data_IF_317866996641
#
_entry.id   IF_317866996641
#
_cell.length_a   1.000
_cell.length_b   1.000
_cell.length_c   1.000
_cell.angle_alpha   90.00
_cell.angle_beta   90.00
_cell.angle_gamma   90.00
#
_symmetry.space_group_name_H-M   'P 1'
#
loop_
_entity.id
_entity.type
_entity.pdbx_description
1 polymer ?
#
# COMPACT_ATOMS: atom_id res chain seq x y z
N UNK A 1 27.10 -14.77 -13.64
CA UNK A 1 28.06 -14.88 -12.54
C UNK A 1 27.38 -13.76 -11.06
N UNK A 2 26.16 -14.16 -10.81
CA UNK A 2 25.07 -13.46 -9.77
C UNK A 2 24.83 -14.68 -8.82
N UNK A 3 25.88 -15.39 -8.64
CA UNK A 3 25.25 -16.84 -7.85
C UNK A 3 25.84 -16.86 -6.41
N UNK A 4 26.84 -15.74 -6.14
CA UNK A 4 28.08 -15.99 -4.53
C UNK A 4 27.46 -14.44 -3.73
N UNK A 5 26.27 -13.92 -3.81
CA UNK A 5 25.85 -13.04 -3.15
C UNK A 5 24.61 -13.57 -2.11
N UNK A 6 24.11 -14.75 -2.61
CA UNK A 6 22.91 -15.08 -2.18
C UNK A 6 21.66 -14.11 -2.03
N UNK A 7 21.99 -12.74 -3.17
CA UNK A 7 20.97 -12.22 -2.90
C UNK A 7 19.96 -12.84 -4.09
N UNK A 8 18.76 -13.21 -3.61
CA UNK A 8 17.67 -13.65 -4.40
C UNK A 8 17.23 -12.52 -5.70
N UNK A 9 16.72 -12.79 -6.76
CA UNK A 9 16.27 -11.67 -7.58
C UNK A 9 14.97 -10.86 -7.24
N UNK A 10 14.12 -11.70 -6.32
CA UNK A 10 13.33 -10.68 -5.28
C UNK A 10 13.90 -9.50 -4.61
N UNK A 11 15.06 -10.22 -3.43
CA UNK A 11 15.50 -9.39 -2.90
C UNK A 11 16.14 -8.13 -3.33
N UNK A 12 17.10 -8.59 -4.81
CA UNK A 12 17.56 -7.36 -5.29
C UNK A 12 16.42 -6.11 -5.78
N UNK A 13 15.06 -6.28 -6.35
CA UNK A 13 14.55 -5.86 -6.70
C UNK A 13 13.52 -4.82 -5.78
N UNK A 14 13.12 -5.63 -4.36
CA UNK A 14 13.06 -4.80 -3.23
C UNK A 14 14.05 -3.83 -3.15
N UNK A 15 15.56 -3.96 -2.54
CA UNK A 15 16.14 -2.92 -2.75
C UNK A 15 15.97 -2.01 -3.16
N UNK A 16 16.30 -2.22 -4.82
CA UNK A 16 16.02 -0.91 -6.05
C UNK A 16 14.99 -0.12 -5.74
N UNK A 17 13.68 -1.44 -5.58
CA UNK A 17 12.71 -0.21 -4.81
C UNK A 17 12.28 0.40 -3.87
N UNK A 18 13.36 0.30 -2.49
CA UNK A 18 13.27 0.76 -1.46
C UNK A 18 14.65 2.04 -1.88
N UNK A 19 15.59 2.07 -2.81
CA UNK A 19 16.63 2.65 -2.95
C UNK A 19 16.18 4.06 -3.73
N UNK A 20 15.03 3.87 -4.68
CA UNK A 20 14.10 4.64 -5.89
C UNK A 20 13.58 5.02 -5.00
N UNK A 21 12.82 4.57 -3.76
CA UNK A 21 11.90 5.60 -3.20
C UNK A 21 12.39 6.53 -2.16
N UNK A 22 14.10 6.31 -1.25
CA UNK A 22 14.41 6.97 -0.88
C UNK A 22 15.10 8.45 -1.51
N UNK A 23 15.11 8.17 -3.14
CA UNK A 23 16.16 9.00 -3.56
C UNK A 23 14.54 10.08 -4.48
N UNK A 24 13.46 9.09 -4.86
CA UNK A 24 12.33 9.88 -5.81
C UNK A 24 11.90 10.97 -4.40
N UNK A 25 11.66 11.08 -3.20
CA UNK A 25 11.03 11.70 -2.27
C UNK A 25 11.64 13.34 -2.11
N UNK A 26 12.93 13.29 -1.94
CA UNK A 26 13.59 14.49 -1.68
C UNK A 26 13.58 15.60 -3.38
N UNK A 27 13.84 14.01 -4.28
CA UNK A 27 13.90 15.10 -5.73
C UNK A 27 12.55 15.51 -5.78
N UNK A 28 11.41 14.76 -5.66
CA UNK A 28 10.32 15.24 -5.83
C UNK A 28 9.69 16.65 -5.30
N UNK A 29 10.35 16.56 -3.28
CA UNK A 29 10.42 17.77 -3.02
C UNK A 29 10.66 19.11 -3.67
N UNK A 30 12.22 18.75 -3.87
CA UNK A 30 12.61 20.04 -4.66
C UNK A 30 11.74 20.29 -5.68
N UNK A 31 11.36 19.91 -6.95
CA UNK A 31 10.83 19.77 -8.05
C UNK A 31 9.60 20.38 -7.85
N UNK A 32 8.55 19.97 -6.10
CA UNK A 32 7.56 21.13 -6.19
C UNK A 32 7.92 21.98 -5.38
N UNK A 33 9.08 22.57 -4.51
CA UNK A 33 9.76 24.04 -4.34
C UNK A 33 10.13 24.79 -5.32
N UNK A 34 10.51 23.79 -6.42
CA UNK A 34 10.86 25.01 -7.18
C UNK A 34 9.86 25.65 -8.27
N UNK A 35 9.15 24.71 -9.03
CA UNK A 35 8.03 24.83 -9.89
C UNK A 35 6.97 24.48 -9.71
N UNK A 36 6.34 24.74 -8.53
CA UNK A 36 4.75 24.91 -8.35
C UNK A 36 4.80 26.42 -7.41
N UNK A 37 3.95 27.13 -8.19
CA UNK A 37 2.88 27.87 -7.03
C UNK A 37 2.74 27.93 -6.04
N UNK A 38 2.17 28.88 -4.96
CA UNK A 38 1.62 28.85 -3.77
C UNK A 38 0.69 27.75 -3.73
N UNK A 39 0.05 28.45 -4.68
CA UNK A 39 -1.65 27.74 -4.77
C UNK A 39 -1.33 25.97 -4.78
N UNK A 40 -0.50 25.59 -6.01
CA UNK A 40 -0.65 24.27 -6.60
C UNK A 40 0.43 23.66 -5.84
N UNK A 41 1.01 23.68 -4.37
CA UNK A 41 1.34 23.53 -3.05
C UNK A 41 0.43 23.06 -2.51
N UNK A 42 -0.34 24.49 -2.27
CA UNK A 42 -1.54 24.16 -1.25
C UNK A 42 -2.02 22.69 -1.71
N UNK A 43 -2.82 22.65 -3.06
CA UNK A 43 -3.55 21.38 -3.70
C UNK A 43 -2.75 20.08 -3.06
N UNK A 44 -1.31 20.03 -3.22
CA UNK A 44 -0.71 19.27 -3.46
C UNK A 44 -1.05 18.25 -2.10
N UNK A 45 -0.33 18.80 -0.54
CA UNK A 45 -0.35 18.93 0.51
C UNK A 45 -1.62 18.89 1.01
N UNK A 46 -2.40 19.31 0.77
CA UNK A 46 -4.11 18.62 0.63
C UNK A 46 -4.42 17.22 0.30
N UNK A 47 -4.15 16.81 -1.17
CA UNK A 47 -4.10 15.35 -0.94
C UNK A 47 -3.31 14.68 -0.27
N UNK A 48 -2.08 15.24 -0.45
CA UNK A 48 -1.28 14.18 0.68
C UNK A 48 -2.08 13.89 2.33
N UNK A 49 -2.61 15.33 2.99
CA UNK A 49 -3.22 14.98 3.74
C UNK A 49 -4.03 14.24 4.08
N UNK A 50 -5.30 13.84 3.18
CA UNK A 50 -6.02 13.17 2.10
C UNK A 50 -5.61 11.29 2.35
N UNK A 51 -4.36 11.35 1.70
CA UNK A 51 -3.80 10.29 1.69
C UNK A 51 -3.49 9.25 2.79
N UNK A 52 -2.76 10.48 3.88
CA UNK A 52 -2.48 10.38 5.06
C UNK A 52 -3.55 9.34 5.79
N UNK A 53 -4.79 10.25 5.98
CA UNK A 53 -5.72 9.87 6.54
C UNK A 53 -6.05 8.56 5.95
N UNK A 54 -6.37 8.47 4.75
CA UNK A 54 -6.86 6.46 4.29
C UNK A 54 -5.93 5.57 4.72
N UNK A 55 -4.83 6.09 4.82
CA UNK A 55 -3.36 5.10 5.32
C UNK A 55 -3.58 4.76 6.65
N UNK A 56 -4.11 5.71 7.56
CA UNK A 56 -4.37 6.17 9.24
C UNK A 56 -5.62 4.56 8.84
N UNK A 57 -6.83 5.01 8.13
CA UNK A 57 -7.78 3.77 8.68
C UNK A 57 -7.20 2.37 8.47
N UNK A 58 -6.26 2.23 7.34
CA UNK A 58 -6.15 1.01 6.71
C UNK A 58 -5.02 0.24 7.77
N UNK A 59 -4.38 1.63 8.77
CA UNK A 59 -3.63 1.09 10.20
C UNK A 59 -2.40 0.14 9.21
N UNK A 60 -2.22 0.35 8.29
CA UNK A 60 -1.07 -0.43 7.43
C UNK A 60 -0.69 -1.63 7.57
N UNK A 61 -2.31 -2.33 7.41
CA UNK A 61 -2.46 -3.38 7.67
C UNK A 61 -1.70 -4.54 6.27
N UNK A 62 -1.65 -4.12 5.43
CA UNK A 62 -0.98 -4.43 3.63
C UNK A 62 -0.04 -5.36 4.26
N UNK A 63 0.87 -4.13 5.61
CA UNK A 63 2.08 -5.10 5.86
C UNK A 63 1.73 -6.55 6.68
N UNK A 64 0.68 -6.58 6.97
CA UNK A 64 0.24 -7.81 7.42
C UNK A 64 -0.13 -8.99 6.73
N UNK A 65 -0.89 -8.22 5.52
CA UNK A 65 -1.18 -9.55 4.74
C UNK A 65 -0.19 -9.55 3.86
N UNK A 66 1.11 -8.50 3.51
CA UNK A 66 2.59 -9.24 2.65
C UNK A 66 3.20 -10.56 3.71
N UNK A 67 3.34 -10.07 5.01
CA UNK A 67 3.98 -10.93 5.45
C UNK A 67 3.23 -12.37 5.51
N UNK A 68 2.02 -12.56 6.14
CA UNK A 68 1.18 -13.53 5.94
C UNK A 68 1.25 -14.26 4.76
N UNK A 69 0.81 -13.87 3.85
CA UNK A 69 0.61 -14.26 2.20
C UNK A 69 2.21 -14.67 1.95
N UNK A 70 3.32 -13.98 2.20
CA UNK A 70 4.65 -14.24 2.06
C UNK A 70 5.15 -16.04 2.82
N UNK A 71 4.87 -15.94 4.12
CA UNK A 71 4.86 -17.03 4.64
C UNK A 71 3.56 -18.16 4.17
N UNK A 72 2.78 -18.18 3.87
CA UNK A 72 2.00 -19.30 3.23
C UNK A 72 2.38 -19.98 1.91
N UNK A 73 2.84 -19.12 1.42
CA UNK A 73 3.48 -19.02 0.15
C UNK A 73 4.35 -20.05 -0.20
N UNK A 74 5.78 -19.96 0.31
CA UNK A 74 6.19 -20.64 1.06
C UNK A 74 6.27 -22.39 0.76
N UNK A 75 5.02 -22.89 0.86
CA UNK A 75 4.80 -23.92 1.15
C UNK A 75 3.81 -24.01 -0.39
N UNK A 76 3.53 -23.34 -1.18
CA UNK A 76 2.81 -23.30 -2.45
C UNK A 76 4.41 -22.98 -3.87
N UNK A 77 3.50 -23.59 -5.03
CA UNK A 77 4.63 -23.43 -5.82
C UNK A 77 3.45 -22.87 -7.04
N UNK A 78 3.78 -22.29 -8.14
CA UNK A 78 3.52 -22.37 -9.20
C UNK A 78 3.66 -23.25 -10.54
N UNK A 79 3.13 -24.10 -10.84
CA UNK A 79 3.40 -25.08 -12.45
C UNK A 79 3.59 -24.58 -13.45
N UNK A 80 4.12 -24.52 -14.28
CA UNK A 80 4.25 -24.64 -15.77
C UNK A 80 3.36 -23.99 -16.31
N UNK A 81 1.47 -24.86 -16.32
CA UNK A 81 0.14 -24.48 -16.53
C UNK A 81 -0.45 -23.47 -15.59
N UNK A 82 0.42 -22.82 -14.95
CA UNK A 82 -0.02 -21.69 -14.01
C UNK A 82 -1.03 -22.10 -12.59
N UNK A 83 -1.03 -23.45 -12.54
CA UNK A 83 -1.48 -24.03 -11.31
C UNK A 83 -0.79 -23.75 -9.90
N UNK A 84 -1.79 -23.10 -8.77
CA UNK A 84 -1.21 -23.89 -7.60
C UNK A 84 -1.29 -24.92 -6.93
N UNK A 85 -0.19 -25.35 -6.99
CA UNK A 85 0.75 -26.65 -6.30
C UNK A 85 1.01 -26.54 -4.82
N UNK A 86 1.55 -27.79 -3.92
CA UNK A 86 1.76 -27.02 -2.58
C UNK A 86 1.03 -28.08 -1.71
N UNK A 87 0.82 -27.39 -0.16
CA UNK A 87 -0.11 -27.52 0.85
C UNK A 87 -1.43 -26.93 0.49
N UNK A 88 -2.74 -27.86 0.56
CA UNK A 88 -3.86 -27.32 0.38
C UNK A 88 -4.52 -26.53 1.41
N UNK A 89 -3.62 -26.88 2.88
CA UNK A 89 -4.00 -25.99 3.75
C UNK A 89 -3.64 -24.44 3.87
N UNK A 90 -2.34 -24.49 3.63
CA UNK A 90 -1.71 -22.93 3.27
C UNK A 90 -2.43 -22.06 1.81
N UNK A 91 -2.87 -22.95 0.65
CA UNK A 91 -4.03 -22.44 0.11
C UNK A 91 -5.02 -21.87 0.81
N UNK A 92 -5.48 -22.75 1.43
CA UNK A 92 -6.90 -22.31 2.12
C UNK A 92 -6.81 -21.16 2.95
N UNK A 93 -5.69 -21.55 3.77
CA UNK A 93 -5.61 -20.12 4.41
C UNK A 93 -4.72 -18.36 3.96
N UNK A 94 -4.47 -19.03 2.52
CA UNK A 94 -4.24 -17.80 1.71
C UNK A 94 -5.52 -17.41 1.07
N UNK A 95 -6.57 -18.26 1.35
CA UNK A 95 -8.22 -17.30 0.11
C UNK A 95 -8.93 -17.22 1.46
N UNK A 96 -8.83 -17.70 2.68
CA UNK A 96 -9.12 -16.97 3.75
C UNK A 96 -8.49 -15.54 3.88
N UNK A 97 -7.52 -15.62 4.36
CA UNK A 97 -6.29 -14.17 3.95
C UNK A 97 -6.99 -13.11 3.32
N UNK A 98 -7.43 -13.58 2.01
CA UNK A 98 -7.82 -12.55 0.94
C UNK A 98 -9.62 -12.34 1.23
N UNK A 99 -9.99 -12.78 1.93
CA UNK A 99 -11.89 -12.53 2.22
C UNK A 99 -11.04 -11.83 3.24
N UNK A 100 -10.52 -11.59 4.18
CA UNK A 100 -10.60 -10.69 5.49
C UNK A 100 -10.15 -9.64 4.73
N UNK A 101 -9.17 -9.50 4.37
CA UNK A 101 -8.56 -8.53 3.61
C UNK A 101 -9.43 -7.97 3.26
N UNK A 102 -10.04 -8.47 2.12
CA UNK A 102 -11.21 -7.31 1.48
C UNK A 102 -12.26 -7.11 2.50
N UNK A 103 -12.88 -7.73 3.26
CA UNK A 103 -13.91 -6.86 4.66
C UNK A 103 -13.24 -6.01 5.15
N UNK A 104 -12.07 -6.07 5.75
CA UNK A 104 -11.40 -4.75 6.46
C UNK A 104 -10.85 -3.58 5.40
N UNK A 105 -10.76 -3.59 4.21
CA UNK A 105 -10.27 -2.80 3.55
C UNK A 105 -11.87 -2.11 3.17
N UNK A 106 -12.86 -2.90 2.70
CA UNK A 106 -14.29 -2.13 2.45
C UNK A 106 -14.98 -1.71 3.72
N UNK A 107 -14.59 -2.56 4.98
CA UNK A 107 -15.03 -1.54 6.04
C UNK A 107 -14.55 -0.15 6.64
N UNK A 108 -13.06 -0.18 6.30
CA UNK A 108 -11.94 1.24 6.29
C UNK A 108 -12.51 1.76 5.15
N UNK A 109 -12.96 1.67 4.04
CA UNK A 109 -13.53 2.62 2.76
C UNK A 109 -14.59 3.17 2.94
N UNK A 110 -15.54 2.53 3.69
CA UNK A 110 -16.84 2.88 4.21
C UNK A 110 -16.67 4.45 5.33
N UNK A 111 -15.45 3.54 6.61
CA UNK A 111 -15.57 4.67 7.44
C UNK A 111 -14.76 6.11 7.16
N UNK A 112 -13.75 5.61 5.89
CA UNK A 112 -13.38 6.46 5.49
C UNK A 112 -14.24 7.93 4.69
N UNK A 113 -14.92 7.35 4.25
CA UNK A 113 -16.15 8.26 3.59
C UNK A 113 -17.08 8.72 4.23
N UNK A 114 -17.40 7.77 5.34
CA UNK A 114 -18.39 8.62 6.39
C UNK A 114 -17.92 10.00 7.12
N UNK A 115 -16.09 9.79 7.63
CA UNK A 115 -15.76 11.07 8.24
C UNK A 115 -15.51 11.93 7.14
N UNK A 116 -15.25 11.10 6.15
CA UNK A 116 -14.66 12.80 5.08
C UNK A 116 -15.63 13.51 4.66
N UNK A 117 -17.12 12.68 4.85
CA UNK A 117 -18.19 13.26 4.07
C UNK A 117 -18.79 14.09 5.09
N UNK A 118 -18.73 13.70 6.25
CA UNK A 118 -19.21 14.60 7.56
C UNK A 118 -18.31 15.65 7.98
N UNK A 119 -16.99 15.32 8.21
CA UNK A 119 -16.12 16.85 8.05
C UNK A 119 -16.28 18.05 6.85
N UNK A 120 -16.22 16.96 6.12
CA UNK A 120 -16.48 18.20 4.87
C UNK A 120 -17.66 18.59 5.51
N UNK A 121 -19.22 18.00 5.24
CA UNK A 121 -20.49 18.91 5.84
C UNK A 121 -20.42 20.02 6.88
N UNK A 122 -19.79 19.78 7.99
CA UNK A 122 -19.02 20.13 9.07
C UNK A 122 -18.54 21.67 8.48
N UNK A 123 -17.59 21.58 8.16
CA UNK A 123 -16.53 22.61 7.99
C UNK A 123 -17.00 23.39 6.70
N UNK A 124 -17.79 23.05 5.27
CA UNK A 124 -18.76 24.12 4.46
C UNK A 124 -19.95 24.70 4.78
N UNK A 125 -20.69 23.61 6.32
CA UNK A 125 -21.81 24.49 6.76
C UNK A 125 -21.70 25.02 7.67
N UNK A 126 -20.66 25.88 8.06
CA UNK A 126 -19.90 26.58 8.78
C UNK A 126 -19.66 28.43 8.48
N UNK A 127 -19.58 28.18 6.61
CA UNK A 127 -19.33 29.20 6.20
C UNK A 127 -20.82 29.94 5.22
N UNK A 128 -21.61 29.16 5.90
CA UNK A 128 -22.96 30.19 5.73
C UNK A 128 -23.19 30.85 6.74
#
# INVERSE_FOLDING_TARGET
MLNRLEVDQAVFFAILARAWQFLAGPVTLLLIATHFTGVEQGYYYTFWSMIGLQTFFELSFHNVVLNVASHEWEKLALTTDRTITGDASALSRLASLLRVTVVIYGVGAILFLAVVSFAGWVFFGWEE
#
